data_IF_921268141124
#
_entry.id   IF_921268141124
#
_cell.length_a   1.000
_cell.length_b   1.000
_cell.length_c   1.000
_cell.angle_alpha   90.00
_cell.angle_beta   90.00
_cell.angle_gamma   90.00
#
_symmetry.space_group_name_H-M   'P 1'
#
loop_
_entity.id
_entity.type
_entity.pdbx_description
1 polymer ?
#
# COMPACT_ATOMS: atom_id res chain seq x y z
N UNK A 1 15.75 6.89 33.88
CA UNK A 1 15.44 8.04 34.35
C UNK A 1 16.15 9.52 33.83
N UNK A 2 15.19 10.43 33.24
CA UNK A 2 15.58 11.67 32.55
C UNK A 2 15.39 12.59 33.84
N UNK A 3 16.29 13.65 34.23
CA UNK A 3 16.42 14.50 35.53
C UNK A 3 16.91 15.64 35.03
N UNK A 4 16.68 16.39 33.86
CA UNK A 4 16.42 17.90 33.74
C UNK A 4 15.66 17.88 32.83
N UNK A 5 15.39 19.28 32.51
CA UNK A 5 13.95 20.04 31.60
C UNK A 5 13.98 20.21 30.45
N UNK A 6 15.19 19.23 29.31
CA UNK A 6 15.30 19.19 28.20
C UNK A 6 15.70 17.41 27.87
N UNK A 7 14.65 17.21 27.85
CA UNK A 7 14.67 15.43 27.19
C UNK A 7 14.43 15.70 25.55
N UNK A 8 15.12 15.05 25.04
CA UNK A 8 14.38 14.91 23.71
C UNK A 8 13.25 13.99 23.23
N UNK A 9 12.10 14.47 22.98
CA UNK A 9 11.10 13.40 22.90
C UNK A 9 11.40 12.16 22.18
N UNK A 10 11.20 11.18 23.14
CA UNK A 10 11.52 9.82 23.07
C UNK A 10 10.79 9.89 21.73
N UNK A 11 11.32 8.80 20.46
CA UNK A 11 10.81 8.39 19.42
C UNK A 11 9.58 6.68 19.10
N UNK A 12 8.82 7.61 18.76
CA UNK A 12 7.34 6.81 19.37
C UNK A 12 7.44 5.76 17.19
N UNK A 13 6.44 4.55 17.56
CA UNK A 13 6.15 3.87 16.02
C UNK A 13 4.58 3.88 16.23
N UNK A 14 4.37 4.87 15.39
CA UNK A 14 3.00 5.06 14.53
C UNK A 14 2.77 3.90 13.33
N UNK A 15 1.59 3.01 13.68
CA UNK A 15 1.20 2.54 12.75
C UNK A 15 -0.05 3.10 11.87
N UNK A 16 -0.49 3.12 10.55
CA UNK A 16 -1.40 3.80 10.20
C UNK A 16 -1.85 2.25 8.83
N UNK A 17 -3.12 2.99 8.63
CA UNK A 17 -4.11 1.83 8.21
C UNK A 17 -5.11 2.75 6.50
N UNK A 18 -4.21 2.52 5.53
CA UNK A 18 -5.07 3.03 4.42
C UNK A 18 -5.68 1.86 3.74
N UNK A 19 -7.42 2.32 3.37
CA UNK A 19 -8.03 1.15 2.27
C UNK A 19 -8.85 1.66 2.09
N UNK A 20 -8.97 1.01 0.43
CA UNK A 20 -9.86 1.90 -0.35
C UNK A 20 -10.79 0.95 -1.51
N UNK A 21 -11.31 1.07 -2.04
CA UNK A 21 -11.62 0.22 -3.09
C UNK A 21 -11.36 0.91 -4.19
N UNK A 22 -11.27 -0.22 -5.47
CA UNK A 22 -10.69 0.19 -7.17
C UNK A 22 -11.81 -0.14 -7.81
N UNK A 23 -11.93 0.65 -8.83
CA UNK A 23 -12.60 0.39 -10.04
C UNK A 23 -11.73 0.76 -11.36
N UNK A 24 -11.26 -0.06 -12.63
CA UNK A 24 -10.46 0.04 -13.33
C UNK A 24 -10.89 -0.29 -14.92
N UNK A 25 -11.13 0.71 -15.86
CA UNK A 25 -11.78 0.35 -17.26
C UNK A 25 -10.68 0.51 -18.34
N UNK A 26 -9.77 0.62 -17.90
CA UNK A 26 -8.93 1.21 -19.24
C UNK A 26 -7.86 0.24 -18.87
N UNK A 27 -6.23 0.77 -19.20
CA UNK A 27 -5.18 -0.13 -19.26
C UNK A 27 -4.24 0.77 -18.21
N UNK A 28 -4.50 1.44 -17.37
CA UNK A 28 -3.70 2.22 -16.39
C UNK A 28 -4.50 2.46 -15.16
N UNK A 29 -3.73 1.95 -14.22
CA UNK A 29 -3.70 1.35 -13.00
C UNK A 29 -4.15 3.11 -12.05
N UNK A 30 -4.93 2.99 -11.28
CA UNK A 30 -5.00 4.02 -9.85
C UNK A 30 -3.56 4.41 -9.55
N UNK A 31 -3.08 4.90 -8.81
CA UNK A 31 -1.77 5.43 -7.70
C UNK A 31 -3.27 5.46 -6.77
N UNK A 32 -2.81 4.45 -5.74
CA UNK A 32 -4.03 4.74 -4.71
C UNK A 32 -3.19 5.11 -2.94
N UNK A 33 -2.49 4.97 -3.47
CA UNK A 33 -1.12 5.79 -2.14
C UNK A 33 -0.27 6.41 -2.87
N UNK A 34 0.59 7.27 -1.81
CA UNK A 34 1.85 8.16 -2.42
C UNK A 34 2.30 8.44 -1.19
N UNK A 35 3.72 8.66 -0.41
CA UNK A 35 4.40 9.34 0.67
C UNK A 35 5.44 10.35 -0.45
N UNK A 36 5.03 11.32 -0.35
CA UNK A 36 6.16 12.49 -0.62
C UNK A 36 7.35 12.72 0.04
N UNK A 37 7.39 12.48 1.36
CA UNK A 37 8.26 12.99 2.05
C UNK A 37 9.11 11.20 2.85
N UNK A 38 8.92 9.75 1.92
CA UNK A 38 9.61 8.91 2.60
C UNK A 38 9.87 8.40 3.92
N UNK A 39 8.73 8.67 4.73
CA UNK A 39 8.92 8.57 6.11
C UNK A 39 8.36 7.14 6.68
N UNK A 40 8.29 6.45 5.92
CA UNK A 40 7.67 5.41 6.75
C UNK A 40 8.89 4.48 5.60
N UNK A 41 9.07 3.02 7.40
CA UNK A 41 9.88 2.47 7.41
C UNK A 41 9.86 1.07 7.00
N UNK A 42 8.28 0.75 6.84
CA UNK A 42 8.02 -0.78 6.06
C UNK A 42 6.08 -0.06 5.76
N UNK A 43 5.98 -1.24 4.72
CA UNK A 43 4.52 -1.40 4.60
C UNK A 43 3.78 -3.03 4.38
N UNK A 44 2.82 -3.05 4.50
CA UNK A 44 2.21 -4.37 4.00
C UNK A 44 0.97 -3.41 3.07
N UNK A 45 1.31 -4.66 2.01
CA UNK A 45 0.26 -3.89 0.58
C UNK A 45 -0.62 -5.05 0.45
N UNK A 46 -1.82 -4.85 0.95
CA UNK A 46 -2.97 -5.95 0.18
C UNK A 46 -3.73 -5.33 -1.20
N UNK A 47 -4.04 -6.72 -1.79
CA UNK A 47 -5.32 -6.53 -2.95
C UNK A 47 -5.82 -7.34 -2.99
N UNK A 48 -6.73 -7.35 -2.98
CA UNK A 48 -8.20 -8.14 -3.74
C UNK A 48 -8.76 -7.72 -4.74
N UNK A 49 -8.79 -8.64 -5.56
CA UNK A 49 -9.62 -8.85 -7.06
C UNK A 49 -10.79 -8.83 -6.97
N UNK A 50 -11.70 -8.42 -7.31
CA UNK A 50 -13.28 -9.59 -7.04
C UNK A 50 -13.34 -10.20 -7.82
N UNK A 51 -13.93 -11.51 -7.20
CA UNK A 51 -14.35 -12.36 -8.53
C UNK A 51 -15.49 -12.29 -9.80
N UNK A 52 -15.52 -11.10 -9.90
CA UNK A 52 -16.85 -10.37 -10.73
C UNK A 52 -15.61 -9.77 -11.76
N UNK A 53 -14.01 -9.38 -11.56
CA UNK A 53 -13.48 -9.11 -12.39
C UNK A 53 -12.84 -9.83 -13.90
N UNK A 54 -12.98 -9.34 -14.65
CA UNK A 54 -12.36 -10.03 -16.34
C UNK A 54 -10.82 -10.13 -16.30
N UNK A 55 -10.02 -9.92 -15.66
CA UNK A 55 -8.19 -10.03 -15.65
C UNK A 55 -8.01 -9.93 -14.36
N UNK A 56 -6.69 -10.55 -13.94
CA UNK A 56 -5.94 -10.52 -13.00
C UNK A 56 -5.49 -8.52 -12.71
N UNK A 57 -5.22 -8.76 -11.67
CA UNK A 57 -4.01 -7.17 -10.75
C UNK A 57 -2.94 -7.83 -10.02
N UNK A 58 -2.10 -6.33 -10.67
CA UNK A 58 -1.16 -6.73 -9.78
C UNK A 58 -1.03 -5.12 -9.22
N UNK A 59 -0.20 -5.51 -7.63
CA UNK A 59 -0.04 -4.37 -7.05
C UNK A 59 1.62 -3.73 -7.49
N UNK A 60 1.97 -2.90 -7.49
CA UNK A 60 3.32 -2.25 -7.90
C UNK A 60 3.43 -1.18 -6.54
N UNK A 61 4.91 -1.52 -5.92
CA UNK A 61 5.38 -0.42 -4.52
C UNK A 61 6.52 -0.42 -5.23
N UNK A 62 7.29 1.39 -5.86
CA UNK A 62 8.24 1.70 -5.97
C UNK A 62 9.04 1.23 -6.92
N UNK A 63 8.08 0.71 -7.98
CA UNK A 63 8.56 -0.43 -9.36
C UNK A 63 8.59 -1.90 -8.84
N UNK A 64 8.68 -1.92 -7.79
CA UNK A 64 8.88 -3.55 -7.64
C UNK A 64 7.32 -3.96 -7.77
N UNK A 65 7.41 -5.19 -8.57
CA UNK A 65 6.11 -6.05 -8.75
C UNK A 65 5.50 -6.83 -8.02
N UNK A 66 4.44 -6.99 -7.12
CA UNK A 66 3.72 -8.04 -6.26
C UNK A 66 3.08 -8.97 -7.05
N UNK A 67 2.82 -10.46 -6.55
CA UNK A 67 2.28 -11.16 -7.26
C UNK A 67 1.25 -10.89 -7.97
N UNK A 68 0.52 -11.91 -8.91
CA UNK A 68 -0.85 -11.68 -9.83
C UNK A 68 -2.17 -11.84 -8.65
N UNK A 69 -3.02 -10.94 -8.25
CA UNK A 69 -4.51 -11.18 -7.38
C UNK A 69 -4.92 -11.49 -9.30
N UNK A 70 -5.27 -12.54 -9.24
CA UNK A 70 -6.51 -13.57 -10.38
C UNK A 70 -7.93 -12.64 -9.36
N UNK A 71 -9.05 -12.88 -10.15
CA UNK A 71 -10.27 -12.51 -10.05
C UNK A 71 -10.89 -13.43 -8.11
N UNK A 72 -11.14 -13.33 -7.82
CA UNK A 72 -11.36 -13.61 -6.41
C UNK A 72 -10.30 -14.10 -5.01
N UNK A 73 -9.41 -13.66 -5.82
CA UNK A 73 -8.14 -13.80 -5.00
C UNK A 73 -7.51 -12.28 -4.30
N UNK A 74 -6.81 -12.60 -3.08
CA UNK A 74 -6.17 -11.37 -1.91
C UNK A 74 -4.52 -12.12 -2.74
N UNK A 75 -3.73 -10.69 -2.44
CA UNK A 75 -2.57 -10.87 -2.48
C UNK A 75 -1.63 -9.90 -1.52
N UNK A 76 -1.18 -10.37 -0.67
CA UNK A 76 -0.18 -9.54 0.18
C UNK A 76 1.29 -9.55 0.13
N UNK A 77 2.17 -8.49 0.09
CA UNK A 77 3.40 -8.57 0.33
C UNK A 77 3.88 -7.03 1.24
N UNK A 78 4.78 -7.49 1.53
CA UNK A 78 5.55 -6.29 2.73
C UNK A 78 7.02 -5.66 2.11
N UNK A 79 7.11 -4.50 1.67
CA UNK A 79 8.04 -3.75 1.40
C UNK A 79 8.85 -2.85 2.55
N UNK A 80 10.00 -2.56 2.40
CA UNK A 80 10.72 -1.38 3.64
C UNK A 80 10.43 -0.32 2.49
N UNK A 81 10.68 0.91 3.34
CA UNK A 81 10.78 2.02 2.82
C UNK A 81 9.60 2.69 1.69
N UNK A 82 8.76 2.01 1.63
CA UNK A 82 7.57 2.75 0.38
C UNK A 82 7.66 4.09 0.19
N UNK A 83 7.39 4.62 -0.80
CA UNK A 83 7.00 5.51 -1.29
C UNK A 83 5.80 5.84 -2.19
N UNK A 84 5.57 4.65 -2.98
CA UNK A 84 4.04 5.15 -3.74
C UNK A 84 3.38 3.66 -4.15
N UNK A 85 2.05 3.31 -4.16
CA UNK A 85 1.48 1.91 -4.41
C UNK A 85 0.34 2.28 -5.94
N UNK A 86 0.42 1.64 -6.92
CA UNK A 86 -0.06 1.72 -8.18
C UNK A 86 -0.81 0.35 -7.87
N UNK A 87 -1.94 -0.09 -8.62
CA UNK A 87 -2.88 -1.03 -8.89
C UNK A 87 -2.95 -1.09 -10.71
N UNK A 88 -2.58 -1.87 -11.00
CA UNK A 88 -1.99 -2.25 -12.15
C UNK A 88 -2.49 -3.23 -12.95
N UNK A 89 -3.77 -2.59 -14.11
CA UNK A 89 -4.42 -4.37 -14.11
C UNK A 89 -3.42 -5.39 -15.85
N UNK A 90 -3.67 -6.58 -15.64
CA UNK A 90 -2.69 -7.44 -16.25
C UNK A 90 -3.21 -7.53 -17.77
N UNK A 91 -4.40 -7.26 -18.44
CA UNK A 91 -5.15 -6.48 -19.55
C UNK A 91 -6.31 -6.01 -19.55
N UNK A 92 -6.52 -5.22 -20.60
CA UNK A 92 -7.81 -4.72 -20.26
C UNK A 92 -8.96 -5.28 -19.90
N UNK A 93 -10.23 -4.71 -19.14
CA UNK A 93 -11.20 -5.03 -18.82
C UNK A 93 -11.79 -4.60 -17.73
N UNK A 94 -12.77 -5.04 -17.20
CA UNK A 94 -13.59 -4.40 -16.18
C UNK A 94 -13.22 -4.77 -15.22
N UNK A 95 -12.60 -4.48 -14.09
CA UNK A 95 -11.71 -4.78 -12.61
C UNK A 95 -12.00 -3.82 -11.50
N UNK A 96 -12.41 -4.51 -10.36
CA UNK A 96 -12.26 -4.04 -8.96
C UNK A 96 -11.95 -4.89 -8.16
N UNK A 97 -11.92 -3.61 -7.28
CA UNK A 97 -11.49 -4.66 -5.99
C UNK A 97 -10.94 -3.77 -4.55
N UNK A 98 -10.32 -4.18 -3.77
CA UNK A 98 -10.07 -3.25 -2.57
C UNK A 98 -8.88 -3.68 -2.55
N UNK A 99 -8.39 -2.54 -1.19
CA UNK A 99 -6.75 -2.57 -1.27
C UNK A 99 -6.72 -2.31 0.30
N UNK A 100 -5.73 -2.88 0.76
CA UNK A 100 -5.08 -2.06 2.55
C UNK A 100 -3.74 -2.41 2.58
N UNK A 101 -3.58 -1.52 2.98
CA UNK A 101 -1.90 -0.98 3.21
C UNK A 101 -2.10 -0.59 4.50
N UNK A 102 -1.50 -1.25 5.57
CA UNK A 102 -0.42 -1.11 6.67
C UNK A 102 0.91 -0.71 6.91
N UNK A 103 0.86 0.52 7.18
CA UNK A 103 2.35 1.01 7.32
C UNK A 103 2.75 1.66 8.53
N UNK A 104 4.01 1.54 8.55
CA UNK A 104 4.89 2.01 10.05
C UNK A 104 5.74 3.47 9.77
N UNK A 105 6.01 4.09 11.24
CA UNK A 105 7.19 5.37 10.83
C UNK A 105 7.54 5.78 12.10
N UNK A 106 8.65 6.10 12.39
CA UNK A 106 8.91 7.02 13.67
C UNK A 106 8.25 8.26 13.73
N UNK A 107 7.42 8.46 15.21
CA UNK A 107 7.60 10.37 15.38
C UNK A 107 8.01 10.38 16.39
N UNK A 108 8.51 11.93 16.37
CA UNK A 108 8.99 11.99 17.84
C UNK A 108 7.22 12.40 18.72
N UNK A 109 7.62 12.52 19.88
CA UNK A 109 6.80 12.88 20.71
C UNK A 109 5.76 14.42 21.19
#
# INVERSE_FOLDING_TARGET
MCNSSVCSPSSQVVKEVVSGNFSIGDTTGPVVWIDSNGSYIQGTFQVFNSSTSTSGVVGTVDNATMETANAGNTISQVFKCPTEFQIVPVSQGSISGSYCITLWKFVLA
#
